data_IF_037862139031
#
_entry.id   IF_037862139031
#
_cell.length_a   1.000
_cell.length_b   1.000
_cell.length_c   1.000
_cell.angle_alpha   90.00
_cell.angle_beta   90.00
_cell.angle_gamma   90.00
#
_symmetry.space_group_name_H-M   'P 1'
#
loop_
_entity.id
_entity.type
_entity.pdbx_description
1 polymer ?
#
# COMPACT_ATOMS: atom_id res chain seq x y z
N UNK A 1 0.46 20.11 6.64
CA UNK A 1 0.17 19.16 7.79
C UNK A 1 -0.81 18.06 7.29
N UNK A 2 -0.56 16.83 7.79
CA UNK A 2 -1.90 15.51 7.19
C UNK A 2 -2.77 15.73 7.52
N UNK A 3 -3.31 15.90 8.77
CA UNK A 3 -4.34 15.85 9.96
C UNK A 3 -5.33 17.01 8.92
N UNK A 4 -4.62 17.94 8.79
CA UNK A 4 -5.51 19.24 8.05
C UNK A 4 -6.09 18.88 6.76
N UNK A 5 -5.23 18.07 6.06
CA UNK A 5 -5.41 17.98 4.80
C UNK A 5 -6.38 16.24 4.54
N UNK A 6 -6.44 15.45 5.75
CA UNK A 6 -7.54 14.72 5.93
C UNK A 6 -9.01 15.04 6.47
N UNK A 7 -8.60 16.35 7.70
CA UNK A 7 -10.19 17.06 7.70
C UNK A 7 -10.51 18.05 6.25
N UNK A 8 -9.89 18.81 5.52
CA UNK A 8 -10.28 19.02 4.33
C UNK A 8 -10.69 18.45 2.94
N UNK A 9 -10.14 16.93 3.27
CA UNK A 9 -10.82 16.07 2.51
C UNK A 9 -11.80 15.43 2.51
N UNK A 10 -12.63 15.48 4.02
CA UNK A 10 -13.34 14.98 4.63
C UNK A 10 -15.24 15.81 4.30
N UNK A 11 -14.39 17.32 4.99
CA UNK A 11 -15.76 18.00 5.66
C UNK A 11 -15.26 19.26 4.17
N UNK A 12 -14.12 19.63 3.44
CA UNK A 12 -14.58 20.64 2.47
C UNK A 12 -14.88 20.27 1.40
N UNK A 13 -14.06 18.81 0.87
CA UNK A 13 -14.27 18.46 -0.73
C UNK A 13 -14.87 17.27 -0.84
N UNK A 14 -15.63 16.88 0.66
CA UNK A 14 -16.32 15.67 0.67
C UNK A 14 -16.14 14.39 0.01
N UNK A 15 -14.64 14.26 -0.09
CA UNK A 15 -14.46 12.48 -0.66
C UNK A 15 -14.77 11.42 -0.25
N UNK A 16 -15.28 10.03 -0.74
CA UNK A 16 -15.42 9.39 0.06
C UNK A 16 -13.81 8.75 -0.06
N UNK A 17 -13.00 9.08 -0.98
CA UNK A 17 -11.83 8.51 -0.76
C UNK A 17 -10.78 9.08 -0.89
N UNK A 18 -9.84 9.05 -0.04
CA UNK A 18 -8.24 10.26 -0.43
C UNK A 18 -7.08 9.31 -0.31
N UNK A 19 -6.52 9.60 -1.26
CA UNK A 19 -5.02 9.08 -1.08
C UNK A 19 -4.06 9.47 -0.71
N UNK A 20 -3.40 9.08 0.09
CA UNK A 20 -2.17 9.60 0.88
C UNK A 20 -0.97 9.28 0.32
N UNK A 21 0.15 9.88 -0.13
CA UNK A 21 1.58 9.28 -0.73
C UNK A 21 2.72 10.64 -0.32
N UNK A 22 3.73 9.84 -0.21
CA UNK A 22 4.57 10.90 -0.12
C UNK A 22 5.17 11.64 -1.47
N UNK A 23 5.07 12.55 -1.08
CA UNK A 23 5.77 14.10 -2.51
C UNK A 23 7.31 13.68 -2.97
N UNK A 24 7.66 13.73 -4.20
CA UNK A 24 9.13 13.68 -4.45
C UNK A 24 10.20 14.69 -3.64
N UNK A 25 11.40 13.74 -3.99
CA UNK A 25 12.74 14.25 -3.26
C UNK A 25 12.98 13.18 -1.85
N UNK A 26 12.48 12.44 -1.72
CA UNK A 26 12.45 11.62 -0.34
C UNK A 26 13.77 10.97 -0.22
N UNK A 27 14.86 11.50 0.56
CA UNK A 27 15.66 11.04 1.08
C UNK A 27 16.83 9.91 2.10
N UNK A 28 16.75 8.89 1.64
CA UNK A 28 17.29 7.49 1.94
C UNK A 28 18.35 7.40 3.01
N UNK A 29 19.11 7.38 3.79
CA UNK A 29 19.95 7.18 4.63
C UNK A 29 20.58 5.80 5.06
N UNK A 30 20.17 4.99 4.00
CA UNK A 30 20.25 3.35 4.23
C UNK A 30 20.23 3.08 5.69
N UNK A 31 19.15 3.33 6.42
CA UNK A 31 18.83 2.81 7.49
C UNK A 31 17.33 2.24 7.76
N UNK A 32 17.15 1.38 8.88
CA UNK A 32 15.70 0.93 8.75
C UNK A 32 14.34 1.73 8.61
N UNK A 33 14.81 3.29 9.79
CA UNK A 33 13.92 4.15 9.34
C UNK A 33 14.04 5.02 8.42
N UNK A 34 15.44 5.15 7.87
CA UNK A 34 15.92 6.36 6.96
C UNK A 34 15.02 6.34 5.76
N UNK A 35 13.73 6.39 5.47
CA UNK A 35 13.33 6.15 4.04
C UNK A 35 12.10 7.06 4.19
N UNK A 36 11.02 7.75 3.32
CA UNK A 36 10.16 8.16 3.23
C UNK A 36 9.01 7.19 3.19
N UNK A 37 9.00 5.80 3.29
CA UNK A 37 8.20 4.98 3.31
C UNK A 37 7.34 4.88 5.23
N UNK A 38 8.59 5.25 5.68
CA UNK A 38 7.49 5.55 7.26
C UNK A 38 6.86 5.96 7.12
N UNK A 39 6.58 6.97 6.69
CA UNK A 39 5.49 7.85 6.48
C UNK A 39 4.32 7.58 5.86
N UNK A 40 3.67 6.15 5.38
CA UNK A 40 2.76 5.44 5.58
C UNK A 40 1.97 4.89 6.73
N UNK A 41 3.29 4.49 8.10
CA UNK A 41 2.80 4.48 9.31
C UNK A 41 2.10 5.44 10.12
N UNK A 42 3.35 6.62 9.97
CA UNK A 42 2.49 8.26 10.31
C UNK A 42 1.35 8.39 9.66
N UNK A 43 1.34 8.11 8.28
CA UNK A 43 -0.60 8.06 7.86
C UNK A 43 -1.51 7.26 8.44
N UNK A 44 -1.42 5.89 8.55
CA UNK A 44 -1.96 5.02 9.25
C UNK A 44 -2.64 5.89 10.80
N UNK A 45 -1.82 6.08 11.24
CA UNK A 45 -1.86 6.44 12.79
C UNK A 45 -2.63 8.24 12.85
N UNK A 46 -2.35 9.00 11.77
CA UNK A 46 -3.08 10.16 11.10
C UNK A 46 -4.85 9.81 11.29
N UNK A 47 -5.24 9.13 10.02
CA UNK A 47 -6.25 8.19 10.01
C UNK A 47 -7.21 7.65 11.02
N UNK A 48 -6.33 7.07 11.96
CA UNK A 48 -6.72 6.02 13.08
C UNK A 48 -7.29 7.31 14.28
N UNK A 49 -6.37 8.46 14.31
CA UNK A 49 -6.68 9.52 15.40
C UNK A 49 -8.06 10.48 14.56
N UNK A 50 -8.63 10.22 13.30
CA UNK A 50 -9.19 11.37 12.92
C UNK A 50 -10.88 10.29 12.67
N UNK A 51 -10.49 8.60 13.24
CA UNK A 51 -11.61 7.63 13.08
C UNK A 51 -12.10 7.35 11.65
N UNK A 52 -10.96 6.99 10.96
CA UNK A 52 -10.92 7.38 9.27
C UNK A 52 -10.82 5.23 9.11
N UNK A 53 -10.76 5.03 8.10
CA UNK A 53 -10.35 3.35 7.81
C UNK A 53 -8.74 3.55 7.43
N UNK A 54 -7.70 3.41 7.62
CA UNK A 54 -6.85 3.46 7.09
C UNK A 54 -6.77 2.22 6.18
N UNK A 55 -6.23 2.05 4.86
CA UNK A 55 -6.07 1.06 3.63
C UNK A 55 -4.28 0.93 3.39
N UNK A 56 -4.11 0.41 3.92
CA UNK A 56 -2.30 0.02 3.56
C UNK A 56 -1.83 -0.82 2.19
N UNK A 57 -1.36 -0.07 1.30
CA UNK A 57 -0.96 -0.27 0.36
C UNK A 57 0.28 -0.89 0.26
N UNK A 58 0.37 -2.37 0.59
CA UNK A 58 1.55 -2.58 -0.07
C UNK A 58 2.68 -2.44 -1.73
N UNK A 59 4.02 -2.53 -0.85
CA UNK A 59 5.04 -2.01 -2.08
C UNK A 59 5.28 -3.57 -2.31
N UNK A 60 5.30 -4.37 -3.70
CA UNK A 60 5.72 -5.76 -3.79
C UNK A 60 6.00 -5.78 -5.38
N UNK A 61 7.34 -6.26 -5.45
CA UNK A 61 8.11 -6.60 -6.94
C UNK A 61 8.46 -7.91 -7.15
N UNK A 62 8.65 -8.83 -8.07
CA UNK A 62 9.42 -9.43 -7.95
C UNK A 62 10.23 -9.35 -9.34
N UNK A 63 10.31 -8.23 -10.25
CA UNK A 63 11.40 -7.56 -11.14
C UNK A 63 12.30 -7.19 -11.13
N UNK A 64 12.56 -6.37 -9.48
CA UNK A 64 13.94 -5.96 -9.33
C UNK A 64 14.91 -7.06 -9.30
N UNK A 65 16.08 -6.14 -9.80
CA UNK A 65 17.72 -7.36 -10.35
C UNK A 65 18.28 -7.31 -8.81
N UNK A 66 17.81 -6.50 -8.15
CA UNK A 66 18.01 -6.80 -6.27
C UNK A 66 17.45 -7.76 -5.72
N UNK A 67 18.17 -8.58 -5.38
CA UNK A 67 17.45 -9.93 -4.55
C UNK A 67 16.37 -9.23 -3.37
N UNK A 68 17.36 -8.08 -2.57
CA UNK A 68 16.44 -7.38 -1.06
C UNK A 68 15.54 -7.02 -1.70
N UNK A 69 14.80 -6.50 -3.03
CA UNK A 69 13.82 -5.62 -3.54
C UNK A 69 12.76 -6.53 -3.93
N UNK A 70 12.63 -7.94 -4.49
CA UNK A 70 12.06 -8.32 -4.52
C UNK A 70 11.45 -9.37 -3.47
N UNK A 71 10.23 -9.50 -3.67
CA UNK A 71 8.82 -10.05 -2.69
C UNK A 71 8.34 -8.67 -2.20
N UNK A 72 8.17 -8.46 -0.98
CA UNK A 72 7.45 -7.67 0.24
C UNK A 72 8.47 -6.38 0.42
N UNK A 73 7.68 -5.22 0.47
CA UNK A 73 9.17 -4.40 0.41
C UNK A 73 9.23 -4.18 1.67
N UNK A 74 10.73 -3.99 2.28
CA UNK A 74 11.34 -3.80 3.86
C UNK A 74 10.56 -2.39 4.00
N UNK A 75 10.16 -1.70 3.67
CA UNK A 75 9.88 -0.23 3.84
C UNK A 75 8.25 -0.16 3.97
N UNK A 76 7.40 -1.13 3.61
CA UNK A 76 6.10 -1.23 3.26
C UNK A 76 6.37 -1.96 5.18
N UNK A 77 7.17 -2.83 5.37
CA UNK A 77 7.29 -4.12 6.52
C UNK A 77 7.23 -2.97 7.99
N UNK A 78 8.70 -2.42 7.86
CA UNK A 78 8.71 -1.29 8.77
C UNK A 78 7.95 -0.17 8.66
N UNK A 79 7.31 0.28 8.26
CA UNK A 79 5.78 1.06 8.12
C UNK A 79 4.47 0.49 8.85
N UNK A 80 4.46 -0.71 8.43
CA UNK A 80 3.13 -1.29 9.02
C UNK A 80 3.48 -1.84 10.38
N UNK A 81 4.62 -2.57 10.82
CA UNK A 81 5.05 -3.47 12.20
C UNK A 81 5.87 -2.33 12.99
N UNK A 82 6.60 -1.60 12.71
CA UNK A 82 7.38 -0.71 13.47
C UNK A 82 6.64 0.78 13.80
N UNK A 83 5.99 1.62 12.73
CA UNK A 83 5.73 2.68 12.57
C UNK A 83 4.16 2.37 13.33
N UNK A 84 3.06 2.05 12.80
CA UNK A 84 1.86 1.87 12.51
C UNK A 84 1.46 1.35 13.74
N UNK A 85 0.75 2.35 14.72
CA UNK A 85 0.58 1.87 16.19
C UNK A 85 -1.27 1.52 16.00
N UNK A 86 -1.90 1.67 14.83
CA UNK A 86 -3.08 1.26 14.82
C UNK A 86 -3.50 0.73 13.83
N UNK A 87 -4.32 -0.38 14.02
CA UNK A 87 -4.93 -1.23 12.87
C UNK A 87 -5.31 -0.18 11.63
N UNK A 88 -5.14 -1.27 10.61
CA UNK A 88 -5.33 -1.20 9.13
C UNK A 88 -5.54 -1.99 8.37
N UNK A 89 -6.79 -1.69 7.26
CA UNK A 89 -6.74 -2.85 6.19
C UNK A 89 -5.67 -3.17 5.24
N UNK A 90 -4.99 -4.45 5.04
CA UNK A 90 -3.93 -4.41 3.96
C UNK A 90 -4.35 -5.31 3.10
N UNK A 91 -4.57 -4.98 1.89
CA UNK A 91 -4.95 -5.94 0.90
C UNK A 91 -4.11 -6.29 0.15
N UNK A 92 -4.77 -7.72 -0.20
CA UNK A 92 -3.45 -8.73 -0.65
C UNK A 92 -3.87 -9.22 -2.04
N UNK A 93 -2.97 -8.85 -3.10
CA UNK A 93 -3.01 -9.10 -4.66
C UNK A 93 -3.25 -10.69 -4.75
N UNK A 94 -4.08 -10.82 -5.39
CA UNK A 94 -4.19 -12.33 -6.33
C UNK A 94 -2.65 -12.41 -7.35
N UNK A 95 -2.28 -13.21 -7.27
CA UNK A 95 -0.85 -13.41 -7.87
C UNK A 95 -0.07 -14.33 -7.79
N UNK A 96 0.27 -15.26 -8.76
CA UNK A 96 0.44 -16.69 -9.37
C UNK A 96 1.23 -16.87 -8.11
N UNK A 97 1.16 -18.48 -7.86
CA UNK A 97 1.32 -19.54 -6.85
C UNK A 97 2.83 -19.61 -6.19
N UNK A 98 3.27 -19.57 -7.47
CA UNK A 98 5.10 -19.42 -6.93
C UNK A 98 5.18 -17.65 -6.19
N UNK A 99 4.50 -17.01 -5.74
CA UNK A 99 5.04 -15.47 -5.59
C UNK A 99 4.17 -15.71 -4.01
N UNK A 100 2.97 -15.73 -3.92
CA UNK A 100 1.95 -15.59 -2.68
C UNK A 100 2.19 -16.22 -1.73
N UNK A 101 3.02 -17.49 -1.62
CA UNK A 101 3.68 -18.18 -0.43
C UNK A 101 4.72 -17.16 0.28
N UNK A 102 5.69 -16.27 -1.10
CA UNK A 102 6.50 -15.36 -0.58
C UNK A 102 6.50 -14.55 0.33
N UNK A 103 5.12 -13.96 -0.31
CA UNK A 103 4.33 -12.64 0.58
C UNK A 103 3.64 -13.14 1.66
N UNK A 104 3.13 -14.21 2.10
CA UNK A 104 2.03 -14.72 2.96
C UNK A 104 3.36 -14.53 3.84
N UNK A 105 4.37 -15.54 3.60
CA UNK A 105 6.05 -15.77 5.02
C UNK A 105 6.21 -14.47 5.29
N UNK A 106 6.64 -13.72 4.33
CA UNK A 106 7.29 -12.43 4.46
C UNK A 106 6.41 -11.22 5.53
N UNK A 107 4.92 -11.34 5.50
CA UNK A 107 3.99 -10.56 5.94
C UNK A 107 3.71 -11.14 7.67
N UNK A 108 4.00 -12.44 7.37
CA UNK A 108 3.90 -13.27 8.90
C UNK A 108 5.03 -13.31 9.73
N UNK A 109 6.23 -13.33 9.34
CA UNK A 109 7.45 -13.33 10.08
C UNK A 109 7.81 -11.98 10.20
N UNK A 110 6.97 -10.63 9.98
CA UNK A 110 7.17 -9.66 10.07
C UNK A 110 6.26 -9.15 11.45
N UNK A 111 5.22 -10.06 11.56
CA UNK A 111 4.14 -10.11 12.77
C UNK A 111 3.85 -8.65 12.07
N UNK A 112 3.19 -8.41 10.80
CA UNK A 112 1.82 -7.98 10.69
C UNK A 112 0.19 -8.02 10.70
N UNK A 113 0.17 -9.26 10.91
CA UNK A 113 -1.45 -9.36 11.46
C UNK A 113 -1.21 -9.31 12.75
N UNK A 114 -0.30 -9.28 13.79
CA UNK A 114 -0.23 -8.94 15.18
C UNK A 114 -1.28 -7.21 15.71
N UNK A 115 -1.88 -6.21 14.52
CA UNK A 115 -2.30 -5.46 14.86
C UNK A 115 -2.85 -5.13 13.21
N UNK A 116 -2.48 -5.54 12.08
CA UNK A 116 -3.11 -5.35 10.61
C UNK A 116 -4.47 -6.14 10.43
N UNK A 117 -5.14 -6.31 9.39
CA UNK A 117 -6.35 -6.78 8.85
C UNK A 117 -6.15 -7.05 7.70
N UNK A 118 -5.30 -8.39 7.22
CA UNK A 118 -5.12 -8.62 6.15
C UNK A 118 -7.08 -8.71 5.57
N UNK A 119 -6.93 -8.31 3.96
CA UNK A 119 -8.22 -8.23 3.15
C UNK A 119 -7.64 -8.88 2.03
N UNK A 120 -8.61 -9.83 1.20
CA UNK A 120 -7.77 -10.56 -0.02
C UNK A 120 -8.99 -9.62 -1.16
N UNK A 121 -7.86 -9.13 -2.37
CA UNK A 121 -8.65 -8.02 -3.45
C UNK A 121 -8.35 -9.26 -4.49
N UNK A 122 -9.28 -8.93 -5.80
CA UNK A 122 -9.44 -9.38 -7.00
C UNK A 122 -8.54 -9.28 -7.70
N UNK A 123 -7.47 -7.91 -7.88
CA UNK A 123 -6.27 -7.18 -8.18
C UNK A 123 -5.38 -8.44 -8.63
N UNK A 124 -5.18 -8.74 -10.19
CA UNK A 124 -4.46 -9.30 -10.16
C UNK A 124 -4.97 -10.59 -11.09
N UNK A 125 -6.22 -10.76 -10.68
CA UNK A 125 -7.05 -12.03 -11.15
C UNK A 125 -7.87 -11.07 -12.38
N UNK A 126 -8.04 -9.68 -12.24
CA UNK A 126 -8.56 -8.89 -12.74
C UNK A 126 -8.26 -7.95 -13.70
N UNK A 127 -8.22 -7.29 -15.01
CA UNK A 127 -7.15 -6.40 -15.78
C UNK A 127 -7.37 -5.12 -14.88
N UNK A 128 -6.45 -4.22 -14.61
CA UNK A 128 -6.72 -2.88 -14.08
C UNK A 128 -7.55 -2.26 -15.08
N UNK A 129 -8.49 -1.26 -14.01
CA UNK A 129 -8.66 -0.38 -15.16
C UNK A 129 -8.44 0.78 -15.75
N UNK A 130 -8.99 1.18 -16.85
CA UNK A 130 -8.38 2.06 -18.00
C UNK A 130 -7.58 3.24 -17.54
N UNK A 131 -6.33 3.30 -17.77
CA UNK A 131 -5.62 4.63 -17.31
C UNK A 131 -5.62 5.49 -17.61
N UNK A 132 -6.97 5.87 -18.43
CA UNK A 132 -7.27 7.09 -19.20
C UNK A 132 -6.24 7.81 -19.99
N UNK A 133 -5.36 6.93 -20.54
CA UNK A 133 -4.13 7.70 -20.81
C UNK A 133 -3.20 7.81 -20.10
N UNK A 134 -3.03 7.47 -18.92
CA UNK A 134 -2.14 7.79 -17.80
C UNK A 134 -0.97 6.75 -18.03
N UNK A 135 0.51 7.12 -18.49
CA UNK A 135 1.45 6.14 -18.19
C UNK A 135 1.83 5.88 -17.07
N UNK A 136 2.16 4.66 -16.28
CA UNK A 136 2.12 4.84 -15.12
C UNK A 136 3.75 3.94 -15.19
N UNK A 137 4.85 3.75 -14.08
CA UNK A 137 5.66 3.39 -14.00
C UNK A 137 6.37 3.25 -12.89
N UNK A 138 7.02 2.63 -12.23
CA UNK A 138 7.80 2.40 -11.34
C UNK A 138 8.75 1.53 -11.31
N UNK A 139 10.31 2.40 -11.39
CA UNK A 139 11.39 2.94 -11.60
C UNK A 139 12.19 2.19 -13.11
N UNK A 140 11.31 3.08 -13.60
CA UNK A 140 11.33 2.51 -15.15
C UNK A 140 10.31 1.53 -15.86
N UNK A 141 9.63 0.18 -15.14
CA UNK A 141 9.14 -0.75 -15.13
C UNK A 141 7.61 -0.01 -15.34
N UNK A 142 7.14 -0.79 -16.83
CA UNK A 142 5.28 -0.37 -16.60
C UNK A 142 4.75 -1.87 -16.43
N UNK A 143 3.48 -2.16 -16.13
CA UNK A 143 2.38 -3.10 -15.86
C UNK A 143 2.85 -4.54 -16.37
N UNK A 144 3.58 -4.46 -17.73
CA UNK A 144 3.76 -5.68 -18.27
C UNK A 144 5.23 -6.40 -17.49
N UNK A 145 6.10 -5.87 -16.97
CA UNK A 145 7.18 -5.69 -16.98
C UNK A 145 7.62 -5.73 -14.95
N UNK A 146 6.67 -5.34 -13.92
CA UNK A 146 6.58 -5.49 -13.23
C UNK A 146 4.82 -5.82 -12.34
N UNK A 147 4.05 -6.90 -13.26
CA UNK A 147 2.51 -7.12 -12.49
C UNK A 147 2.51 -6.95 -11.30
N UNK A 148 3.28 -7.55 -10.45
CA UNK A 148 2.73 -7.67 -9.09
C UNK A 148 3.04 -5.72 -8.37
N UNK A 149 3.64 -5.01 -8.38
CA UNK A 149 3.52 -3.84 -8.10
C UNK A 149 2.34 -2.46 -8.31
N UNK A 150 2.23 -3.37 -9.24
CA UNK A 150 0.48 -2.25 -10.26
C UNK A 150 -0.46 -3.19 -9.63
N UNK A 151 -0.88 -4.55 -9.11
CA UNK A 151 -1.70 -5.03 -8.80
C UNK A 151 -1.52 -4.79 -7.30
N UNK A 152 -1.00 -4.69 -6.62
CA UNK A 152 -0.69 -4.80 -5.32
C UNK A 152 -1.05 -3.08 -4.86
N UNK A 153 -0.96 -2.27 -5.57
CA UNK A 153 -1.26 -0.62 -6.04
C UNK A 153 -2.81 -0.92 -6.46
N UNK A 154 -3.72 -1.01 -7.27
CA UNK A 154 -4.80 -1.31 -7.46
C UNK A 154 -5.40 -2.55 -6.13
N UNK A 155 -5.40 -3.43 -5.51
CA UNK A 155 -5.62 -3.89 -4.43
C UNK A 155 -6.08 -3.40 -3.66
N UNK A 156 -5.26 -1.91 -3.01
CA UNK A 156 -5.46 -0.87 -2.07
C UNK A 156 -6.60 0.09 -2.76
N UNK A 157 -6.97 0.36 -4.15
CA UNK A 157 -8.13 0.74 -4.71
C UNK A 157 -8.95 0.53 -4.79
N UNK A 158 -9.10 -0.94 -5.28
CA UNK A 158 -10.17 -1.88 -4.80
C UNK A 158 -10.90 -2.05 -4.00
N UNK A 159 -9.80 -2.21 -2.45
CA UNK A 159 -10.55 -2.37 -1.28
C UNK A 159 -11.32 -0.88 -0.45
N UNK A 160 -10.43 0.18 -0.94
CA UNK A 160 -10.90 1.15 -0.67
C UNK A 160 -12.55 1.75 -1.43
N UNK A 161 -12.54 1.60 -2.58
CA UNK A 161 -13.80 1.27 -3.77
C UNK A 161 -14.94 0.29 -2.98
N UNK A 162 -14.72 -1.11 -2.42
CA UNK A 162 -15.25 -1.31 -1.63
C UNK A 162 -16.16 -1.06 -0.79
N UNK A 163 -15.20 -0.27 0.35
CA UNK A 163 -15.66 0.46 1.47
C UNK A 163 -16.84 1.79 1.16
N UNK A 164 -16.15 2.23 0.15
CA UNK A 164 -17.22 3.51 -0.13
C UNK A 164 -18.27 3.57 -0.62
N UNK A 165 -18.56 1.86 -1.53
CA UNK A 165 -19.73 1.48 -1.64
C UNK A 165 -20.30 0.52 -1.40
N UNK A 166 -19.92 0.03 0.39
CA UNK A 166 -20.86 -0.74 0.76
C UNK A 166 -20.80 -1.88 1.00
N UNK A 167 -19.64 -2.54 -0.08
CA UNK A 167 -19.42 -3.61 -0.48
C UNK A 167 -18.79 -4.98 -0.08
N UNK A 168 -17.97 -4.90 1.00
CA UNK A 168 -17.14 -5.36 2.17
C UNK A 168 -17.40 -6.98 2.11
#
# INVERSE_FOLDING_TARGET
NLHSGLLAARHVAKTDVAIVAIGPGVVGTATAFGHGGISQGEAINAVASLSGTPIACLRISFADERARHRGVSHHSLAALTSIALAPALVPIPALPEEFSDSIEEALDNAGVWERHTRVQADAGRVPPPPLRGIEVKTMGRGLAEDPAFFAASYAAGEIAFRIATGVL
#
